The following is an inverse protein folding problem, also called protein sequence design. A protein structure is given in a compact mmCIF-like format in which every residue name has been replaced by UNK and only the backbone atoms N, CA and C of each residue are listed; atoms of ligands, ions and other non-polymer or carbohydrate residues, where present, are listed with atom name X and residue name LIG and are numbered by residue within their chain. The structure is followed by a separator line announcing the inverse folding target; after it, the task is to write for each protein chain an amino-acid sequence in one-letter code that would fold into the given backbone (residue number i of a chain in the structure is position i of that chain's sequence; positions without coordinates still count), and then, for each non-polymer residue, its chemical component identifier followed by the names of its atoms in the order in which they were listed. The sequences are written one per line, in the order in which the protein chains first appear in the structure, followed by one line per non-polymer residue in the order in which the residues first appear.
data_IF_941815165279
#
_entry.id   IF_941815165279
#
_cell.length_a   1.000
_cell.length_b   1.000
_cell.length_c   1.000
_cell.angle_alpha   90.00
_cell.angle_beta   90.00
_cell.angle_gamma   90.00
#
_symmetry.space_group_name_H-M   'P 1'
#
loop_
_entity.id
_entity.type
_entity.pdbx_description
1 polymer ?
#
# COMPACT_ATOMS: atom_id res chain seq x y z
N UNK A 1 -0.56 17.78 -23.64
CA UNK A 1 0.66 17.03 -24.39
C UNK A 1 0.38 15.58 -24.38
N UNK A 2 -0.68 14.85 -24.85
CA UNK A 2 -0.22 13.53 -24.55
C UNK A 2 0.93 13.05 -25.31
N UNK A 3 1.85 12.69 -24.86
CA UNK A 3 3.24 12.31 -24.91
C UNK A 3 2.96 10.30 -24.58
N UNK A 4 2.62 9.83 -25.60
CA UNK A 4 2.53 8.19 -25.77
C UNK A 4 3.43 7.73 -26.57
N UNK A 5 3.63 6.04 -26.47
CA UNK A 5 4.54 5.79 -27.80
C UNK A 5 4.36 5.01 -28.60
N UNK A 6 4.85 4.89 -29.39
CA UNK A 6 4.22 3.76 -30.12
C UNK A 6 5.91 2.17 -30.68
N UNK A 7 5.34 1.69 -30.28
CA UNK A 7 6.32 -0.13 -30.94
C UNK A 7 6.18 -0.67 -32.25
N UNK A 8 7.13 -0.59 -32.72
CA UNK A 8 7.60 -1.14 -34.17
C UNK A 8 6.89 -2.58 -34.24
N UNK A 9 6.77 -2.73 -35.51
CA UNK A 9 6.06 -4.11 -36.34
C UNK A 9 8.23 -4.93 -36.11
N UNK A 10 7.87 -5.92 -36.52
CA UNK A 10 8.93 -6.74 -36.86
C UNK A 10 10.75 -6.99 -36.16
N UNK A 11 10.06 -7.02 -35.00
CA UNK A 11 11.24 -6.75 -34.12
C UNK A 11 10.92 -6.58 -31.94
N UNK A 12 11.58 -6.91 -31.33
CA UNK A 12 11.70 -5.96 -30.09
C UNK A 12 11.94 -5.25 -29.95
N UNK A 13 11.10 -4.07 -28.79
CA UNK A 13 11.20 -2.93 -28.78
C UNK A 13 11.12 -2.51 -27.39
N UNK A 14 11.64 -1.37 -26.94
CA UNK A 14 10.96 -0.92 -25.68
C UNK A 14 10.89 0.28 -25.18
N UNK A 15 10.24 0.32 -24.06
CA UNK A 15 10.39 2.23 -24.12
C UNK A 15 10.06 2.45 -22.01
N UNK A 16 11.59 3.09 -21.75
CA UNK A 16 11.20 3.28 -20.33
C UNK A 16 11.25 4.61 -19.93
N UNK A 17 10.71 5.04 -18.59
CA UNK A 17 10.44 5.51 -18.01
C UNK A 17 11.00 5.26 -16.62
N UNK A 18 12.24 6.79 -16.66
CA UNK A 18 12.84 6.71 -15.30
C UNK A 18 12.84 7.99 -14.23
N UNK A 19 12.77 7.64 -12.88
CA UNK A 19 12.42 8.57 -12.17
C UNK A 19 11.06 8.06 -11.94
N UNK A 20 10.54 7.16 -12.10
CA UNK A 20 8.70 7.03 -11.29
C UNK A 20 8.76 6.35 -9.75
N UNK A 21 8.28 7.61 -8.98
CA UNK A 21 8.17 7.61 -7.59
C UNK A 21 7.15 6.55 -6.97
N UNK A 22 7.16 5.45 -6.47
CA UNK A 22 5.94 4.75 -5.93
C UNK A 22 5.86 5.07 -4.78
N UNK A 23 6.84 6.04 -4.29
CA UNK A 23 6.36 6.22 -2.82
C UNK A 23 6.57 5.28 -1.49
N UNK A 24 6.63 5.06 -0.17
CA UNK A 24 6.45 4.08 0.59
C UNK A 24 5.61 3.25 0.62
N UNK A 25 3.99 3.20 0.22
CA UNK A 25 3.58 2.10 0.55
C UNK A 25 3.47 1.56 -1.11
N UNK A 26 4.22 2.04 -2.09
CA UNK A 26 4.21 1.34 -3.41
C UNK A 26 2.94 0.97 -3.95
N UNK A 27 3.17 0.21 -4.70
CA UNK A 27 2.22 -0.35 -5.93
C UNK A 27 2.80 -1.53 -6.36
N UNK A 28 1.43 -2.52 -6.87
CA UNK A 28 1.86 -3.75 -7.70
C UNK A 28 0.64 -3.80 -8.73
N UNK A 29 -0.11 -2.89 -8.94
CA UNK A 29 -1.31 -2.75 -9.63
C UNK A 29 -1.08 -2.15 -11.33
N UNK A 30 -0.58 -2.01 -12.25
CA UNK A 30 -0.48 -0.94 -12.86
C UNK A 30 -2.03 -0.93 -13.93
N UNK A 31 -2.34 0.14 -15.07
CA UNK A 31 -3.30 0.23 -15.49
C UNK A 31 -2.44 0.72 -17.02
N UNK A 32 -2.11 -0.12 -17.95
CA UNK A 32 -1.81 0.56 -19.32
C UNK A 32 -2.71 0.95 -20.16
N UNK A 33 -2.80 1.80 -20.72
CA UNK A 33 -3.61 2.17 -21.78
C UNK A 33 -3.43 1.90 -23.85
N UNK A 34 -3.80 0.87 -24.07
CA UNK A 34 -2.96 0.23 -25.41
C UNK A 34 -4.35 0.95 -26.34
N UNK A 35 -3.54 0.81 -27.17
CA UNK A 35 -4.26 1.06 -28.77
C UNK A 35 -3.26 -0.48 -29.66
N UNK A 36 -4.18 -1.07 -30.16
CA UNK A 36 -3.56 -2.27 -31.17
C UNK A 36 -4.50 -2.63 -32.29
N UNK A 37 -4.18 -2.11 -33.46
CA UNK A 37 -4.50 -2.61 -35.15
C UNK A 37 -4.34 -3.60 -35.48
N UNK A 38 -4.99 -5.09 -34.51
CA UNK A 38 -4.23 -6.36 -34.50
C UNK A 38 -5.39 -7.02 -34.24
N UNK A 39 -5.77 -8.40 -34.86
CA UNK A 39 -6.86 -9.07 -34.32
C UNK A 39 -5.34 -10.50 -33.48
N UNK A 40 -4.33 -10.91 -33.48
CA UNK A 40 -3.64 -11.47 -33.24
C UNK A 40 -3.43 -10.75 -31.34
N UNK A 41 -2.93 -11.57 -30.70
CA UNK A 41 -2.64 -11.18 -28.97
C UNK A 41 -1.71 -10.36 -29.27
N UNK A 42 -1.39 -9.16 -28.29
CA UNK A 42 -0.06 -8.55 -28.23
C UNK A 42 0.59 -8.68 -27.10
N UNK A 43 2.06 -9.26 -26.87
CA UNK A 43 2.59 -9.58 -25.44
C UNK A 43 3.02 -8.17 -24.90
N UNK A 44 3.16 -8.41 -23.72
CA UNK A 44 3.99 -6.93 -22.73
C UNK A 44 4.82 -7.52 -21.86
N UNK A 45 6.20 -7.12 -21.61
CA UNK A 45 6.98 -7.65 -20.44
C UNK A 45 7.15 -5.81 -19.75
N UNK A 46 7.36 -6.06 -18.39
CA UNK A 46 7.42 -5.08 -17.77
C UNK A 46 8.54 -5.16 -16.99
N UNK A 47 9.30 -4.05 -16.93
CA UNK A 47 10.79 -4.48 -16.38
C UNK A 47 11.24 -3.55 -15.03
N UNK A 48 11.08 -3.72 -13.70
CA UNK A 48 11.84 -2.61 -12.79
C UNK A 48 13.71 -2.73 -13.27
N UNK A 49 13.82 -1.77 -14.11
CA UNK A 49 15.19 -1.40 -14.28
C UNK A 49 14.96 -1.44 -16.12
N UNK A 50 16.06 -1.35 -17.03
CA UNK A 50 16.30 -1.56 -18.30
C UNK A 50 16.17 -3.42 -18.86
N UNK A 51 15.63 -3.81 -19.63
CA UNK A 51 15.75 -5.10 -20.46
C UNK A 51 17.23 -5.60 -20.20
N UNK A 52 17.77 -6.66 -19.94
CA UNK A 52 19.35 -7.02 -19.43
C UNK A 52 20.11 -6.83 -18.70
N UNK A 53 19.48 -5.45 -18.24
CA UNK A 53 20.49 -5.46 -16.66
C UNK A 53 19.56 -5.15 -15.29
N UNK A 54 17.75 -4.89 -15.72
CA UNK A 54 16.70 -4.90 -14.64
C UNK A 54 16.30 -6.28 -14.66
N UNK A 55 14.83 -6.00 -14.27
CA UNK A 55 14.27 -7.57 -13.39
C UNK A 55 12.70 -7.28 -14.29
N UNK A 56 12.42 -8.89 -14.52
CA UNK A 56 11.52 -8.41 -15.44
C UNK A 56 10.14 -9.05 -14.01
N UNK A 57 9.18 -8.43 -13.90
CA UNK A 57 8.26 -7.94 -12.79
C UNK A 57 6.81 -8.36 -13.74
N UNK A 58 6.66 -8.79 -14.90
CA UNK A 58 5.50 -8.26 -15.37
C UNK A 58 5.68 -9.00 -17.03
N UNK A 59 4.68 -10.14 -17.43
CA UNK A 59 4.43 -10.90 -18.37
C UNK A 59 3.11 -11.38 -18.94
N UNK A 60 2.67 -10.56 -19.94
CA UNK A 60 1.05 -10.27 -19.83
C UNK A 60 0.90 -10.01 -21.51
N UNK A 61 -0.64 -10.26 -21.62
CA UNK A 61 -1.15 -10.55 -23.09
C UNK A 61 -2.53 -9.43 -23.09
N UNK A 62 -2.16 -8.42 -24.43
CA UNK A 62 -3.40 -8.01 -24.53
C UNK A 62 -4.46 -8.39 -25.56
N UNK A 63 -5.56 -8.42 -25.71
CA UNK A 63 -6.23 -8.83 -26.78
C UNK A 63 -7.75 -8.55 -26.57
N UNK A 64 -7.90 -7.38 -27.31
CA UNK A 64 -9.26 -6.22 -27.79
C UNK A 64 -9.59 -6.12 -28.85
N UNK A 65 -10.84 -6.32 -29.18
CA UNK A 65 -10.97 -5.80 -30.60
C UNK A 65 -10.54 -4.81 -31.02
N UNK A 66 -9.81 -4.80 -32.48
CA UNK A 66 -9.60 -3.76 -32.72
C UNK A 66 -10.20 -2.27 -33.01
N UNK A 67 -10.47 -1.41 -32.26
CA UNK A 67 -10.97 0.19 -32.50
C UNK A 67 -10.25 1.18 -32.91
N UNK A 68 -10.19 1.84 -34.06
CA UNK A 68 -9.72 2.98 -34.38
C UNK A 68 -9.48 3.68 -33.66
N UNK A 69 -8.01 4.04 -33.23
CA UNK A 69 -7.38 5.43 -32.54
C UNK A 69 -8.21 4.96 -31.13
N UNK A 70 -9.00 4.04 -30.48
CA UNK A 70 -9.33 4.09 -28.90
C UNK A 70 -8.30 3.27 -28.34
N UNK A 71 -7.56 3.88 -27.20
CA UNK A 71 -7.04 3.40 -26.47
C UNK A 71 -7.77 2.83 -25.20
N UNK A 72 -7.44 1.72 -24.56
CA UNK A 72 -8.44 0.50 -24.12
C UNK A 72 -8.05 0.43 -22.83
N UNK A 73 -7.88 0.82 -21.97
CA UNK A 73 -7.20 0.44 -20.19
C UNK A 73 -7.40 -0.66 -19.67
N UNK A 74 -6.52 -1.41 -20.08
CA UNK A 74 -6.12 -3.13 -19.03
C UNK A 74 -5.02 -2.49 -17.59
N UNK A 75 -5.50 -3.67 -17.23
CA UNK A 75 -4.95 -3.36 -15.53
C UNK A 75 -4.21 -4.83 -15.32
N UNK A 76 -3.33 -4.56 -14.76
CA UNK A 76 -2.43 -6.38 -14.44
C UNK A 76 -1.59 -6.15 -13.07
N UNK A 77 -1.49 -7.43 -12.54
CA UNK A 77 -0.27 -7.67 -11.22
C UNK A 77 0.79 -7.93 -11.96
N UNK A 78 1.61 -6.97 -11.05
CA UNK A 78 2.72 -7.28 -11.10
C UNK A 78 3.37 -8.53 -10.43
N UNK A 79 4.68 -9.11 -10.62
CA UNK A 79 5.43 -9.76 -9.54
C UNK A 79 5.18 -10.08 -8.05
N UNK A 80 6.19 -8.39 -8.40
CA UNK A 80 6.51 -7.61 -7.04
C UNK A 80 5.82 -6.09 -6.40
N UNK A 81 5.69 -5.80 -5.64
CA UNK A 81 5.21 -4.66 -4.99
C UNK A 81 6.65 -3.76 -5.08
N UNK A 82 6.41 -2.34 -5.93
CA UNK A 82 8.23 -1.54 -6.05
C UNK A 82 7.35 -0.63 -5.18
N UNK A 83 8.46 -0.01 -4.79
CA UNK A 83 8.35 0.71 -3.65
C UNK A 83 9.54 2.14 -3.47
N UNK A 84 9.52 3.21 -3.61
CA UNK A 84 10.69 4.38 -3.57
C UNK A 84 10.85 4.68 -5.46
N UNK A 85 11.90 4.76 -5.40
CA UNK A 85 12.14 5.71 -6.78
C UNK A 85 12.91 4.37 -8.19
N UNK A 86 12.20 4.02 -9.17
CA UNK A 86 12.32 2.97 -9.90
C UNK A 86 12.53 3.13 -11.31
N UNK A 87 13.35 2.66 -12.39
CA UNK A 87 12.90 2.66 -14.07
C UNK A 87 11.96 1.78 -14.25
N UNK A 88 10.95 2.46 -14.84
CA UNK A 88 10.13 1.36 -15.43
C UNK A 88 10.20 1.14 -16.86
N UNK A 89 10.43 -0.32 -17.46
CA UNK A 89 9.77 -0.20 -18.96
C UNK A 89 9.15 -1.30 -19.22
N UNK A 90 8.66 -0.88 -20.27
CA UNK A 90 7.29 -1.50 -21.41
C UNK A 90 8.53 -2.15 -22.51
N UNK A 91 8.29 -3.44 -22.68
CA UNK A 91 8.98 -4.05 -23.68
C UNK A 91 8.05 -5.01 -24.19
N UNK A 92 8.00 -5.44 -26.15
CA UNK A 92 6.97 -5.97 -26.68
C UNK A 92 7.77 -6.64 -27.85
N UNK A 93 7.38 -7.59 -28.80
CA UNK A 93 7.68 -8.05 -29.55
C UNK A 93 6.46 -7.69 -31.05
N UNK A 94 5.69 -7.05 -30.90
CA UNK A 94 4.54 -6.76 -31.68
C UNK A 94 4.11 -5.04 -31.42
N UNK A 95 3.62 -4.78 -32.55
CA UNK A 95 3.49 -3.52 -32.56
C UNK A 95 1.84 -3.03 -32.34
N UNK A 96 2.27 -2.03 -31.65
CA UNK A 96 0.84 -0.95 -30.60
C UNK A 96 1.37 -0.29 -30.60
N UNK A 97 0.43 1.05 -29.52
CA UNK A 97 0.83 2.32 -29.07
C UNK A 97 0.21 2.38 -27.56
N UNK A 98 0.82 2.57 -26.66
CA UNK A 98 0.59 3.49 -25.30
C UNK A 98 0.44 4.70 -25.20
N UNK A 99 -0.82 5.12 -25.02
CA UNK A 99 -0.62 6.53 -24.95
C UNK A 99 0.29 6.80 -23.26
N UNK A 100 0.04 6.11 -22.12
CA UNK A 100 0.61 6.13 -20.91
C UNK A 100 0.24 5.03 -19.90
N UNK A 101 0.30 4.60 -18.79
CA UNK A 101 0.19 3.60 -18.08
C UNK A 101 -0.12 4.99 -16.47
N UNK A 102 -0.66 3.99 -15.51
CA UNK A 102 -0.67 4.29 -14.17
C UNK A 102 -0.37 3.30 -13.18
N UNK A 103 -0.08 3.68 -11.89
CA UNK A 103 -0.08 2.72 -11.10
C UNK A 103 -1.46 2.73 -10.08
N UNK A 104 -2.00 2.34 -9.49
CA UNK A 104 -3.25 1.68 -8.60
C UNK A 104 -2.08 2.68 -7.15
N UNK A 105 -2.71 3.41 -6.70
CA UNK A 105 -2.13 4.65 -5.10
C UNK A 105 -2.80 3.25 -4.07
N UNK A 106 -2.35 2.76 -3.44
CA UNK A 106 -2.22 1.76 -2.01
C UNK A 106 -2.74 2.98 -1.30
N UNK A 107 -4.44 2.73 -0.61
CA UNK A 107 -4.63 3.49 0.32
C UNK A 107 -4.53 3.46 1.26
N UNK A 108 -3.14 3.13 2.23
CA UNK A 108 -2.45 2.55 3.11
C UNK A 108 -3.24 2.79 4.40
N UNK A 109 -4.01 4.15 4.36
CA UNK A 109 -5.40 4.40 5.50
C UNK A 109 -5.91 3.70 5.54
N UNK A 110 -6.60 2.74 4.57
CA UNK A 110 -7.51 1.97 4.88
C UNK A 110 -7.39 0.38 4.64
N UNK A 111 -6.42 0.43 4.90
CA UNK A 111 -5.62 -0.74 4.59
C UNK A 111 -4.98 -1.58 6.23
N UNK A 112 -5.17 -2.89 6.33
CA UNK A 112 -4.65 -3.28 7.49
C UNK A 112 -2.91 -3.34 7.66
N UNK A 113 -2.56 -2.36 8.75
CA UNK A 113 -1.47 -2.02 9.30
C UNK A 113 -0.88 -3.23 9.83
N UNK A 114 0.06 -3.83 9.89
CA UNK A 114 1.30 -4.72 10.92
C UNK A 114 1.66 -3.57 11.60
N UNK A 115 1.55 -4.29 13.34
CA UNK A 115 2.43 -2.85 14.08
C UNK A 115 3.71 -3.04 13.73
N UNK A 116 4.58 -3.88 13.83
CA UNK A 116 6.17 -3.52 13.43
C UNK A 116 6.15 -3.29 11.74
N UNK A 117 5.16 -2.69 11.42
CA UNK A 117 5.72 -1.76 9.85
C UNK A 117 5.86 -0.15 10.90
N UNK A 118 5.92 -0.01 11.98
CA UNK A 118 5.98 1.53 12.91
C UNK A 118 7.33 1.98 12.59
N UNK A 119 7.09 3.46 11.76
CA UNK A 119 8.70 3.70 11.46
C UNK A 119 9.60 4.06 12.79
N UNK A 120 8.82 4.34 13.92
CA UNK A 120 9.77 4.52 15.08
C UNK A 120 8.98 4.17 16.41
N UNK A 121 9.78 3.32 17.41
CA UNK A 121 9.05 2.72 18.37
C UNK A 121 10.02 3.34 19.61
N UNK A 122 9.20 4.14 20.69
CA UNK A 122 9.76 4.04 21.73
C UNK A 122 9.64 3.51 23.19
N UNK A 123 10.12 3.44 24.13
CA UNK A 123 9.37 3.15 25.32
C UNK A 123 10.23 1.51 26.02
N UNK A 124 9.96 1.54 27.37
CA UNK A 124 11.08 0.89 28.30
C UNK A 124 10.82 -0.42 28.09
N UNK A 125 9.94 -0.92 27.30
CA UNK A 125 9.25 -2.44 27.33
C UNK A 125 8.23 -2.97 26.23
N UNK A 126 9.38 -3.45 25.36
CA UNK A 126 8.45 -4.52 24.02
C UNK A 126 9.47 -5.22 23.27
N UNK A 127 9.03 -5.72 22.48
CA UNK A 127 9.96 -6.41 21.41
C UNK A 127 8.99 -6.50 20.03
N UNK A 128 10.07 -5.79 19.02
CA UNK A 128 9.31 -6.16 17.91
C UNK A 128 9.88 -7.21 17.11
N UNK A 129 8.70 -8.29 16.46
CA UNK A 129 8.64 -9.73 15.22
C UNK A 129 9.03 -9.04 14.08
N UNK A 130 8.41 -9.63 13.32
CA UNK A 130 8.54 -9.54 12.14
C UNK A 130 7.33 -8.83 11.24
N UNK A 131 6.52 -9.15 12.08
CA UNK A 131 4.58 -8.45 12.11
C UNK A 131 3.96 -7.84 12.61
N UNK A 132 4.47 -8.01 14.19
CA UNK A 132 4.16 -7.47 15.14
C UNK A 132 4.92 -6.69 16.32
N UNK A 133 4.10 -6.25 17.29
CA UNK A 133 4.92 -5.43 18.48
C UNK A 133 4.10 -6.44 19.97
N UNK A 134 5.16 -7.16 20.64
CA UNK A 134 4.29 -7.81 21.85
C UNK A 134 5.43 -7.45 22.69
N UNK A 135 4.77 -7.83 24.14
CA UNK A 135 5.16 -7.20 25.34
C UNK A 135 5.13 -6.35 25.87
N UNK A 136 3.82 -4.92 24.98
CA UNK A 136 4.06 -3.48 24.98
C UNK A 136 3.70 -4.03 26.40
N UNK A 137 4.66 -2.65 27.24
CA UNK A 137 4.65 -2.34 28.71
C UNK A 137 4.65 -0.97 28.75
N UNK A 138 5.23 -0.42 29.77
CA UNK A 138 5.06 0.75 30.08
C UNK A 138 5.96 2.17 28.76
N UNK A 139 5.23 2.93 28.92
CA UNK A 139 5.53 4.10 28.32
C UNK A 139 6.06 3.66 26.72
N UNK A 140 5.33 2.75 25.91
CA UNK A 140 5.42 2.48 24.78
C UNK A 140 5.45 3.57 23.44
N UNK A 141 5.43 4.16 22.95
CA UNK A 141 4.68 4.88 22.15
C UNK A 141 5.42 4.50 20.15
N UNK A 142 4.01 3.78 19.26
CA UNK A 142 4.33 3.00 17.73
C UNK A 142 3.94 4.62 17.52
N UNK A 143 5.14 4.85 16.31
CA UNK A 143 4.74 6.17 15.54
C UNK A 143 4.86 5.40 14.48
N UNK A 144 3.58 5.93 13.24
CA UNK A 144 3.20 4.91 12.15
C UNK A 144 3.41 6.27 11.03
N UNK A 145 4.10 7.82 10.73
CA UNK A 145 4.01 8.22 10.50
C UNK A 145 2.68 8.86 10.05
N UNK A 146 2.71 9.86 8.43
CA UNK A 146 1.95 10.29 7.82
C UNK A 146 0.67 9.57 7.40
N UNK A 147 -0.93 10.31 7.75
CA UNK A 147 -1.73 9.14 6.97
C UNK A 147 -2.69 10.32 6.17
N UNK A 148 -3.15 10.53 5.04
CA UNK A 148 -3.66 10.77 4.12
C UNK A 148 -4.97 10.87 4.49
N UNK A 149 -6.33 11.32 5.02
CA UNK A 149 -7.53 10.99 5.22
C UNK A 149 -8.08 12.33 4.35
N UNK A 150 -7.63 13.05 3.57
CA UNK A 150 -8.23 13.84 2.90
C UNK A 150 -9.36 13.96 1.72
N UNK A 151 -9.30 12.45 1.04
CA UNK A 151 -10.61 12.37 0.27
C UNK A 151 -11.34 11.73 0.85
N UNK A 152 -11.31 11.06 1.83
CA UNK A 152 -12.11 9.91 2.72
C UNK A 152 -11.74 9.98 3.92
N UNK A 153 -12.51 10.44 4.89
CA UNK A 153 -12.84 10.17 6.71
C UNK A 153 -13.06 9.08 7.02
N UNK A 154 -12.10 8.63 8.25
CA UNK A 154 -12.39 7.49 8.81
C UNK A 154 -13.48 7.56 9.75
N UNK A 155 -14.63 6.34 9.86
CA UNK A 155 -15.46 6.54 10.60
C UNK A 155 -15.12 5.76 12.21
N UNK A 156 -14.16 4.78 11.93
CA UNK A 156 -13.62 3.80 12.82
C UNK A 156 -11.98 3.36 12.57
N UNK A 157 -12.10 3.13 14.18
CA UNK A 157 -10.46 2.52 13.79
C UNK A 157 -11.05 0.74 14.61
N UNK A 158 -10.01 0.14 14.31
CA UNK A 158 -10.12 -1.80 14.66
C UNK A 158 -8.73 -2.05 15.11
N UNK A 159 -8.78 -2.27 15.81
CA UNK A 159 -7.25 -2.31 16.65
C UNK A 159 -6.93 -4.23 16.66
N UNK A 160 -5.90 -4.56 16.35
CA UNK A 160 -6.37 -5.95 16.51
C UNK A 160 -4.85 -6.47 17.47
N UNK A 161 -5.29 -7.07 18.75
CA UNK A 161 -4.33 -7.25 19.88
C UNK A 161 -4.88 -8.37 20.65
N UNK A 162 -3.71 -8.86 21.58
CA UNK A 162 -4.06 -9.74 22.73
C UNK A 162 -3.61 -9.06 24.28
N UNK A 163 -3.84 -9.53 25.21
CA UNK A 163 -3.24 -9.03 26.51
C UNK A 163 -3.87 -10.11 27.73
N UNK A 164 -3.15 -10.12 28.84
CA UNK A 164 -3.10 -10.85 29.90
C UNK A 164 -4.57 -10.50 30.81
N UNK A 165 -4.34 -8.66 30.54
CA UNK A 165 -5.47 -7.95 31.18
C UNK A 165 -7.17 -7.85 30.65
N UNK A 166 -7.61 -7.93 31.45
CA UNK A 166 -9.10 -7.44 31.04
C UNK A 166 -9.31 -5.92 30.00
N UNK A 167 -8.65 -4.91 30.03
CA UNK A 167 -8.88 -3.86 29.72
C UNK A 167 -7.49 -2.99 29.31
N UNK A 168 -7.06 -2.67 28.66
CA UNK A 168 -5.90 -1.71 28.09
C UNK A 168 -5.99 -0.54 27.53
N UNK A 169 -5.80 0.37 28.42
CA UNK A 169 -6.01 1.64 28.04
C UNK A 169 -4.85 2.24 26.91
N UNK A 170 -5.41 2.19 25.34
CA UNK A 170 -4.59 2.95 24.30
C UNK A 170 -4.57 3.67 24.34
N UNK A 171 -4.01 4.87 23.66
CA UNK A 171 -4.05 6.19 23.06
C UNK A 171 -3.73 6.53 21.35
N UNK A 172 -5.03 6.29 21.31
CA UNK A 172 -4.30 6.90 19.41
C UNK A 172 -4.21 8.47 19.49
N UNK A 173 -2.98 9.00 18.71
CA UNK A 173 -2.64 10.38 18.45
C UNK A 173 -3.00 10.50 16.90
N UNK A 174 -3.91 11.16 16.58
CA UNK A 174 -4.18 12.16 15.17
C UNK A 174 -4.07 13.08 14.74
N UNK A 175 -2.53 13.82 14.19
CA UNK A 175 -2.29 15.13 14.85
C UNK A 175 -2.10 15.60 16.28
N UNK A 176 -3.25 16.80 16.71
CA UNK A 176 -3.66 17.51 18.13
C UNK A 176 -4.82 16.61 18.59
N UNK A 177 -5.46 15.75 18.01
CA UNK A 177 -6.43 14.88 18.61
C UNK A 177 -5.69 13.72 19.21
N UNK A 178 -6.44 13.20 20.14
CA UNK A 178 -5.98 12.39 21.18
C UNK A 178 -7.40 11.81 21.84
N UNK A 179 -7.27 10.25 21.43
CA UNK A 179 -8.28 9.74 21.62
C UNK A 179 -8.04 8.38 22.25
N UNK A 180 -8.87 8.47 23.41
CA UNK A 180 -8.48 6.58 24.20
C UNK A 180 -9.62 5.61 23.96
N UNK A 181 -8.91 5.02 23.88
CA UNK A 181 -9.21 3.24 23.21
C UNK A 181 -9.25 1.83 24.73
N UNK A 182 -9.94 2.56 25.00
CA UNK A 182 -10.41 1.15 25.59
C UNK A 182 -10.75 -0.45 25.12
N UNK A 183 -9.42 -0.75 25.05
CA UNK A 183 -9.29 -2.53 24.72
C UNK A 183 -9.63 -3.48 25.60
N UNK A 184 -11.05 -3.90 25.75
CA UNK A 184 -11.48 -5.33 26.07
C UNK A 184 -11.01 -6.38 25.73
N UNK A 185 -10.66 -7.52 26.59
CA UNK A 185 -10.21 -8.82 25.61
C UNK A 185 -11.50 -9.72 26.12
N UNK A 186 -12.35 -9.29 26.89
CA UNK A 186 -14.32 -10.38 26.99
C UNK A 186 -13.37 -11.35 27.86
N UNK A 187 -12.15 -11.72 28.23
CA UNK A 187 -11.51 -12.97 28.88
C UNK A 187 -11.44 -14.09 27.74
N UNK A 188 -11.30 -13.77 26.69
CA UNK A 188 -10.32 -14.43 25.16
C UNK A 188 -8.74 -14.04 25.50
N UNK A 189 -8.09 -15.13 25.02
CA UNK A 189 -6.84 -15.54 25.38
C UNK A 189 -6.17 -14.95 24.14
N UNK A 190 -6.80 -15.06 23.07
CA UNK A 190 -6.06 -15.07 21.75
C UNK A 190 -6.20 -13.77 21.62
N UNK A 191 -6.01 -12.94 19.83
CA UNK A 191 -6.23 -12.21 19.38
C UNK A 191 -7.51 -11.35 18.82
N UNK A 192 -8.01 -10.79 19.54
CA UNK A 192 -9.23 -10.24 19.18
C UNK A 192 -8.95 -9.05 18.36
N UNK A 193 -10.33 -8.41 17.66
CA UNK A 193 -10.25 -7.28 17.30
C UNK A 193 -11.58 -6.90 18.35
N UNK A 194 -11.16 -5.28 18.55
CA UNK A 194 -11.74 -4.13 18.94
C UNK A 194 -11.96 -3.09 17.79
N UNK A 195 -13.69 -2.47 17.71
CA UNK A 195 -13.60 -1.68 17.36
C UNK A 195 -13.75 -0.29 17.95
N UNK A 196 -13.50 1.22 17.33
CA UNK A 196 -13.61 2.55 18.28
C UNK A 196 -14.17 3.54 17.74
N UNK A 197 -15.05 3.75 17.68
CA UNK A 197 -15.60 5.32 17.19
C UNK A 197 -14.61 6.38 16.84
N UNK A 198 -14.76 6.73 15.69
CA UNK A 198 -13.68 8.08 15.24
C UNK A 198 -15.00 9.07 14.83
N UNK A 199 -14.41 10.51 15.33
CA UNK A 199 -14.84 11.48 14.98
C UNK A 199 -14.16 13.00 14.50
N UNK A 200 -13.74 13.00 13.59
CA UNK A 200 -13.15 14.47 13.29
C UNK A 200 -11.37 14.57 12.43
N UNK A 201 -11.45 13.41 12.42
CA UNK A 201 -9.80 12.99 11.60
C UNK A 201 -9.98 12.92 10.34
N UNK A 202 -9.48 14.32 9.77
CA UNK A 202 -9.39 14.59 8.57
C UNK A 202 -8.25 14.95 7.95
N UNK A 203 -7.98 14.72 6.58
CA UNK A 203 -6.57 15.50 6.45
C UNK A 203 -5.54 14.57 6.59
N UNK A 204 -4.77 15.30 6.44
CA UNK A 204 -3.16 14.84 6.68
C UNK A 204 -2.69 14.86 8.40
N UNK A 205 -2.54 13.37 8.65
CA UNK A 205 -2.46 13.39 10.14
C UNK A 205 -1.26 12.65 10.28
N UNK A 206 -0.41 13.06 11.49
CA UNK A 206 0.71 11.58 11.68
C UNK A 206 0.02 11.09 13.22
N UNK A 207 -0.10 9.59 12.73
CA UNK A 207 -0.62 8.77 13.43
C UNK A 207 -0.23 7.80 14.47
N UNK A 208 0.30 8.40 15.89
CA UNK A 208 0.49 7.03 16.51
C UNK A 208 -0.66 6.51 17.83
N UNK A 209 0.24 5.28 18.43
CA UNK A 209 -0.36 4.18 19.39
C UNK A 209 1.01 4.83 20.45
N UNK A 210 -0.01 5.60 21.94
CA UNK A 210 0.73 5.17 22.87
C UNK A 210 0.04 4.21 24.08
N UNK A 211 1.17 3.39 25.07
CA UNK A 211 0.68 2.61 25.84
C UNK A 211 1.04 3.52 27.04
N UNK A 212 0.06 3.37 27.58
CA UNK A 212 0.39 3.47 29.27
C UNK A 212 1.35 2.63 30.27
N UNK A 213 1.91 3.30 31.64
CA UNK A 213 1.81 2.28 32.14
C UNK A 213 0.99 1.90 32.80
N UNK A 214 1.82 -0.10 33.24
CA UNK A 214 0.37 -0.54 33.56
C UNK A 214 -0.47 -1.41 32.32
N UNK A 215 0.02 -1.03 31.03
CA UNK A 215 -0.27 -1.80 29.82
C UNK A 215 0.31 -3.63 30.11
N UNK A 216 0.02 -4.49 29.26
CA UNK A 216 0.43 -5.74 29.11
C UNK A 216 -0.15 -6.35 27.55
N UNK A 217 0.84 -5.76 26.63
CA UNK A 217 -0.47 -5.95 25.13
C UNK A 217 0.42 -6.24 24.29
N UNK A 218 0.05 -7.26 23.18
CA UNK A 218 0.72 -7.57 22.20
C UNK A 218 -0.47 -6.82 20.72
N UNK A 219 0.29 -6.23 20.21
CA UNK A 219 -0.21 -5.53 19.04
C UNK A 219 -0.13 -5.70 17.97
N UNK A 220 -1.17 -6.72 17.12
CA UNK A 220 -0.60 -7.27 16.13
C UNK A 220 -0.98 -6.10 15.02
N UNK A 221 -2.23 -5.83 14.72
CA UNK A 221 -2.58 -4.74 13.66
C UNK A 221 -3.74 -3.83 14.00
N UNK A 222 -3.47 -2.44 13.32
CA UNK A 222 -4.88 -1.85 13.07
C UNK A 222 -4.98 -1.91 11.59
N UNK A 223 -6.37 -0.85 11.58
CA UNK A 223 -6.76 -0.07 10.13
C UNK A 223 -7.87 0.82 10.68
N UNK A 224 -8.08 2.01 10.08
CA UNK A 224 -9.09 2.81 9.82
C UNK A 224 -10.15 2.13 8.95
N UNK A 225 -11.48 2.61 9.15
CA UNK A 225 -12.70 1.75 8.57
C UNK A 225 -13.53 3.31 8.08
N UNK A 226 -14.55 2.60 7.17
CA UNK A 226 -15.74 3.90 7.00
C UNK A 226 -16.68 3.39 7.93
#
# INVERSE_FOLDING_TARGET
MNRGVGFAFGGTSWAAYDNVDFGRDGSDIVTVSIWANTLDPVRLWVWDGIPGEGELIGEFTYHEEPNWMVFVPETYRLAKKLRGVHTICMETDCGYQMSGFRFERVRREFSEINSASAEQIYGDKFTKGEDEVTGIGNNVVLDFGEFDFTDEQPSKLVICGRSPLPLNSIHLTAGTERILCEFRTEGESGYVEREFPLDGIAGKQNISFTFLPGSDFDFRSFRFEK
#
